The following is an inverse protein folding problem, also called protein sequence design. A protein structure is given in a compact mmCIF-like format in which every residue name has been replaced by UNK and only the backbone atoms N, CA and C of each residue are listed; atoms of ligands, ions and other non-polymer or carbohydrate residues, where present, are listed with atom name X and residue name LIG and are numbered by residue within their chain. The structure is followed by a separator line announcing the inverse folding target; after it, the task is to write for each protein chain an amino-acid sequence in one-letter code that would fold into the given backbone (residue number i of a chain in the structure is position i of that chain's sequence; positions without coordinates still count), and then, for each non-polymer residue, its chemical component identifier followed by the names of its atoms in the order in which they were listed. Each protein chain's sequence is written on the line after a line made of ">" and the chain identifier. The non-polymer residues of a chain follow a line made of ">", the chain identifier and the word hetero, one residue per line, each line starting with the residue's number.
data_IF_691322283842
#
_entry.id   IF_691322283842
#
_cell.length_a   1.000
_cell.length_b   1.000
_cell.length_c   1.000
_cell.angle_alpha   90.00
_cell.angle_beta   90.00
_cell.angle_gamma   90.00
#
_symmetry.space_group_name_H-M   'P 1'
#
loop_
_entity.id
_entity.type
_entity.pdbx_description
1 polymer ?
#
# COMPACT_ATOMS: atom_id res chain seq x y z
N UNK A 1 7.92 22.39 -24.94
CA UNK A 1 7.15 22.86 -23.53
C UNK A 1 8.09 21.78 -22.74
N UNK A 2 8.88 23.59 -21.79
CA UNK A 2 9.92 22.30 -21.19
C UNK A 2 9.67 21.13 -20.31
N UNK A 3 10.39 20.12 -20.21
CA UNK A 3 10.50 19.34 -19.21
C UNK A 3 10.84 19.60 -18.03
N UNK A 4 9.90 19.43 -16.72
CA UNK A 4 10.18 20.11 -15.25
C UNK A 4 10.38 18.73 -14.72
N UNK A 5 11.74 18.25 -14.44
CA UNK A 5 12.15 16.77 -13.38
C UNK A 5 12.18 17.90 -12.24
N UNK A 6 11.11 16.42 -11.14
CA UNK A 6 11.36 16.90 -9.84
C UNK A 6 12.34 16.34 -8.96
N UNK A 7 12.97 16.19 -8.04
CA UNK A 7 14.11 15.56 -7.00
C UNK A 7 14.03 16.09 -5.98
N UNK A 8 15.05 15.20 -5.48
CA UNK A 8 15.27 15.38 -3.56
C UNK A 8 16.62 15.36 -3.45
N UNK A 9 16.92 16.77 -3.46
CA UNK A 9 18.60 17.15 -2.70
C UNK A 9 19.16 16.02 -1.37
N UNK A 10 19.91 15.48 -1.89
CA UNK A 10 20.42 14.50 -0.59
C UNK A 10 22.02 15.16 -0.36
N UNK A 11 22.43 14.42 1.48
CA UNK A 11 23.64 14.67 1.50
C UNK A 11 23.74 16.28 2.25
N UNK A 12 22.09 16.87 2.60
CA UNK A 12 22.58 18.19 2.96
C UNK A 12 22.93 17.77 4.53
N UNK A 13 23.12 17.39 5.30
CA UNK A 13 23.29 17.04 6.37
C UNK A 13 25.14 16.98 6.67
N UNK A 14 25.66 16.76 5.48
CA UNK A 14 27.37 16.94 5.22
C UNK A 14 27.46 18.11 4.59
N UNK A 15 26.91 19.20 5.00
CA UNK A 15 26.90 20.28 4.43
C UNK A 15 26.40 21.61 5.41
N UNK A 16 26.93 22.48 5.00
CA UNK A 16 26.34 23.77 6.04
C UNK A 16 25.14 23.83 5.75
N UNK A 17 24.20 22.97 4.62
CA UNK A 17 22.97 22.59 4.26
C UNK A 17 21.84 23.41 4.95
N UNK A 18 21.91 22.88 6.37
CA UNK A 18 20.87 22.64 7.20
C UNK A 18 20.95 24.23 7.44
N UNK A 19 21.90 25.39 7.93
CA UNK A 19 21.78 26.82 8.09
C UNK A 19 21.39 27.28 6.67
N UNK A 20 22.10 26.98 5.81
CA UNK A 20 21.78 28.04 4.51
C UNK A 20 20.66 27.77 3.57
N UNK A 21 19.81 26.46 4.11
CA UNK A 21 17.76 26.18 3.46
C UNK A 21 16.94 27.37 4.75
N UNK A 22 18.03 27.36 5.64
CA UNK A 22 16.90 28.46 6.50
C UNK A 22 16.33 30.15 5.58
N UNK A 23 17.08 30.37 5.39
CA UNK A 23 16.77 31.61 4.24
C UNK A 23 16.20 31.47 2.78
N UNK A 24 16.31 29.96 2.51
CA UNK A 24 15.93 29.79 1.02
C UNK A 24 14.10 29.75 1.37
N UNK A 25 13.56 30.24 0.01
CA UNK A 25 11.96 30.23 -0.89
C UNK A 25 11.55 29.21 -1.38
N UNK A 26 10.32 28.83 -1.11
CA UNK A 26 9.93 28.02 -2.31
C UNK A 26 9.77 29.37 -3.54
N UNK A 27 9.79 28.79 -4.49
CA UNK A 27 10.58 29.57 -6.08
C UNK A 27 11.89 30.13 -6.18
N UNK A 28 12.76 29.97 -5.01
CA UNK A 28 14.14 30.04 -5.26
C UNK A 28 14.77 29.45 -6.57
N UNK A 29 15.92 29.91 -7.20
CA UNK A 29 16.93 29.10 -8.43
C UNK A 29 17.70 28.66 -7.36
N UNK A 30 18.51 27.33 -8.00
CA UNK A 30 18.97 27.14 -7.29
C UNK A 30 20.56 26.12 -8.68
N UNK A 31 21.72 26.49 -8.89
CA UNK A 31 22.36 26.09 -9.50
C UNK A 31 22.84 24.48 -9.55
N UNK A 32 22.37 23.69 -10.65
CA UNK A 32 23.05 21.93 -10.57
C UNK A 32 24.76 21.96 -11.38
N UNK A 33 25.54 21.34 -10.99
CA UNK A 33 26.51 20.83 -11.50
C UNK A 33 27.12 19.46 -11.27
N UNK A 34 27.32 19.38 -12.72
CA UNK A 34 28.18 17.70 -12.70
C UNK A 34 29.79 17.87 -12.62
N UNK A 35 29.29 16.72 -11.33
CA UNK A 35 31.05 16.39 -11.16
C UNK A 35 31.58 14.69 -11.61
N UNK A 36 32.11 14.63 -12.42
CA UNK A 36 32.26 13.39 -13.77
C UNK A 36 33.33 12.69 -12.79
N UNK A 37 33.98 13.47 -11.84
CA UNK A 37 35.49 13.20 -11.30
C UNK A 37 35.50 12.60 -9.67
N UNK A 38 33.64 12.79 -9.09
CA UNK A 38 33.90 12.46 -7.89
C UNK A 38 34.04 10.97 -7.87
N UNK A 39 34.50 10.23 -6.55
CA UNK A 39 35.34 9.55 -6.69
C UNK A 39 34.28 8.09 -6.00
N UNK A 40 33.17 8.98 -5.67
CA UNK A 40 31.93 8.07 -4.81
C UNK A 40 30.83 7.62 -6.19
N UNK A 41 30.61 8.83 -7.15
CA UNK A 41 29.96 8.68 -8.02
C UNK A 41 30.39 9.17 -9.02
N UNK A 42 30.80 8.70 -10.18
CA UNK A 42 31.20 9.14 -10.77
C UNK A 42 29.74 9.92 -12.07
N UNK A 43 28.54 9.83 -11.45
CA UNK A 43 27.44 10.39 -12.18
C UNK A 43 26.80 11.87 -11.38
N UNK A 44 27.72 12.03 -10.32
CA UNK A 44 27.55 12.95 -9.49
C UNK A 44 26.76 14.35 -9.91
N UNK A 45 25.92 15.23 -9.35
CA UNK A 45 25.57 16.09 -10.04
C UNK A 45 25.49 16.66 -8.41
N UNK A 46 25.94 18.19 -7.91
CA UNK A 46 26.02 19.15 -7.21
C UNK A 46 24.91 20.17 -7.18
N UNK A 47 24.42 20.46 -5.89
CA UNK A 47 23.44 21.82 -6.24
C UNK A 47 23.76 22.77 -5.14
N UNK A 48 23.83 23.84 -5.39
CA UNK A 48 24.73 25.21 -5.14
C UNK A 48 23.61 25.97 -5.35
N UNK A 49 23.15 27.05 -4.26
CA UNK A 49 22.28 28.38 -3.91
C UNK A 49 23.08 29.32 -4.91
N UNK A 50 22.18 30.76 -5.02
CA UNK A 50 22.75 31.46 -5.58
C UNK A 50 24.19 32.25 -4.88
N UNK A 51 24.52 31.83 -3.79
CA UNK A 51 25.53 32.43 -3.12
C UNK A 51 26.73 31.93 -3.37
N UNK A 52 26.77 30.79 -4.03
CA UNK A 52 28.19 29.52 -4.84
C UNK A 52 28.16 28.48 -3.84
N UNK A 53 27.28 28.52 -2.66
CA UNK A 53 27.29 27.11 -1.16
C UNK A 53 26.71 26.35 -2.17
N UNK A 54 27.82 25.40 -2.04
CA UNK A 54 26.96 23.89 -1.95
C UNK A 54 26.68 23.22 -0.96
N UNK A 55 24.93 22.53 -1.11
CA UNK A 55 23.95 22.56 0.20
C UNK A 55 23.84 20.47 -0.14
N UNK A 56 23.99 20.46 -0.99
CA UNK A 56 23.90 18.36 -1.40
C UNK A 56 24.58 17.93 -2.95
N UNK A 57 23.82 17.18 -3.48
CA UNK A 57 23.20 16.91 -4.35
C UNK A 57 22.17 15.66 -4.97
N UNK A 58 22.35 15.49 -6.17
CA UNK A 58 21.09 14.99 -6.76
C UNK A 58 21.41 13.46 -6.03
N UNK A 59 19.90 13.14 -5.83
CA UNK A 59 19.94 11.24 -5.84
C UNK A 59 20.69 10.68 -6.56
N UNK A 60 21.36 9.52 -6.41
CA UNK A 60 22.30 8.68 -7.08
C UNK A 60 21.56 7.87 -8.33
N UNK A 61 20.38 7.82 -8.03
CA UNK A 61 19.51 7.37 -9.07
C UNK A 61 18.46 8.23 -10.09
N UNK A 62 18.76 9.31 -9.48
CA UNK A 62 18.66 10.83 -10.24
C UNK A 62 19.27 10.97 -11.30
N UNK A 63 20.36 11.45 -10.45
CA UNK A 63 21.56 11.87 -11.21
C UNK A 63 22.16 10.80 -12.89
N UNK A 64 21.99 9.69 -12.72
CA UNK A 64 22.20 8.91 -13.87
C UNK A 64 21.52 8.85 -14.70
N UNK A 65 19.99 9.63 -14.16
CA UNK A 65 18.94 9.60 -15.27
C UNK A 65 19.31 10.74 -15.53
N UNK A 66 19.66 11.99 -14.88
CA UNK A 66 19.28 13.29 -15.77
C UNK A 66 21.03 13.14 -16.87
N UNK A 67 22.31 12.94 -16.23
CA UNK A 67 23.22 12.70 -16.98
C UNK A 67 23.11 11.95 -17.95
N UNK A 68 21.91 10.96 -18.17
CA UNK A 68 21.62 10.67 -19.42
C UNK A 68 20.55 11.48 -20.70
N UNK A 69 20.16 12.32 -20.02
CA UNK A 69 19.41 13.37 -20.93
C UNK A 69 20.00 14.90 -20.71
N UNK A 70 20.59 15.24 -19.89
CA UNK A 70 21.57 16.30 -20.20
C UNK A 70 22.55 16.55 -20.10
N UNK A 71 22.99 17.46 -21.72
CA UNK A 71 24.35 17.58 -22.20
C UNK A 71 24.96 18.35 -21.46
N UNK A 72 24.61 19.41 -20.83
CA UNK A 72 25.21 20.80 -20.37
C UNK A 72 26.18 20.35 -19.00
N UNK A 73 27.08 21.34 -18.95
CA UNK A 73 27.74 21.10 -17.47
C UNK A 73 26.95 21.85 -16.34
N UNK A 74 26.17 22.95 -16.28
CA UNK A 74 25.51 23.87 -15.71
C UNK A 74 24.13 23.71 -16.04
N UNK A 75 23.44 23.97 -15.12
CA UNK A 75 21.58 24.17 -15.52
C UNK A 75 20.90 24.55 -13.92
N UNK A 76 19.87 25.31 -14.18
CA UNK A 76 19.00 25.98 -13.23
C UNK A 76 18.03 24.94 -12.79
N UNK A 77 17.67 24.96 -11.06
CA UNK A 77 16.07 24.22 -10.82
C UNK A 77 15.63 25.46 -9.85
N UNK A 78 14.05 24.98 -9.81
CA UNK A 78 13.47 25.78 -8.90
C UNK A 78 13.42 25.15 -7.72
N UNK A 79 13.33 26.22 -6.44
CA UNK A 79 13.06 25.35 -4.75
C UNK A 79 11.55 24.81 -5.22
N UNK A 80 10.90 23.73 -5.06
CA UNK A 80 9.16 23.35 -5.19
C UNK A 80 8.96 22.52 -3.94
N UNK A 81 10.38 22.46 -3.06
CA UNK A 81 9.52 21.99 -1.44
C UNK A 81 10.79 22.14 -0.32
N UNK A 82 10.75 22.22 0.76
CA UNK A 82 11.30 22.68 1.72
C UNK A 82 11.12 22.54 3.13
N UNK A 83 11.55 21.48 4.18
CA UNK A 83 11.32 21.10 5.13
C UNK A 83 12.89 20.87 6.05
N UNK A 84 12.59 22.20 6.94
CA UNK A 84 14.03 22.36 7.65
C UNK A 84 14.29 23.62 8.33
N UNK A 85 14.90 23.76 9.17
CA UNK A 85 15.92 24.78 9.52
C UNK A 85 16.23 24.40 11.02
N UNK A 86 16.83 25.06 11.46
CA UNK A 86 17.72 25.18 13.16
C UNK A 86 16.79 24.66 13.79
N UNK A 87 15.45 24.49 13.62
CA UNK A 87 15.03 23.47 15.25
C UNK A 87 14.61 22.42 14.23
N UNK A 88 14.72 21.80 13.05
CA UNK A 88 14.29 20.65 12.48
C UNK A 88 14.95 19.69 12.83
N UNK A 89 14.69 18.16 12.88
CA UNK A 89 15.77 17.07 13.41
C UNK A 89 16.05 16.31 12.09
N UNK A 90 15.55 16.60 11.00
CA UNK A 90 15.15 16.51 9.72
C UNK A 90 15.18 17.74 8.55
N UNK A 91 16.25 17.51 7.27
CA UNK A 91 16.27 18.52 6.25
C UNK A 91 15.88 18.01 5.48
N UNK A 92 15.21 18.52 3.96
CA UNK A 92 14.37 18.10 2.69
C UNK A 92 14.39 19.35 2.09
N UNK A 93 15.39 19.10 0.72
CA UNK A 93 14.96 20.17 -0.05
C UNK A 93 14.49 18.98 -1.23
N UNK A 94 13.53 20.07 -2.02
CA UNK A 94 12.98 19.90 -3.29
C UNK A 94 13.14 20.47 -4.18
N UNK A 95 13.52 20.11 -5.66
CA UNK A 95 13.97 20.89 -6.31
C UNK A 95 13.49 20.42 -8.05
N UNK A 96 12.94 21.44 -8.64
CA UNK A 96 12.72 21.47 -10.16
C UNK A 96 13.40 21.65 -11.44
N UNK A 97 14.22 20.29 -12.05
CA UNK A 97 14.94 21.04 -13.25
C UNK A 97 14.29 21.43 -14.25
N UNK A 98 14.18 22.57 -14.83
CA UNK A 98 13.33 22.87 -15.68
C UNK A 98 14.09 22.56 -17.29
N UNK A 99 14.09 21.37 -17.88
CA UNK A 99 14.84 21.54 -19.31
C UNK A 99 14.58 22.49 -20.34
N UNK A 100 15.31 23.66 -20.57
CA UNK A 100 15.08 24.59 -21.55
C UNK A 100 15.29 23.82 -22.97
N UNK A 101 14.88 24.03 -23.82
CA UNK A 101 14.62 23.91 -25.66
C UNK A 101 14.71 22.57 -26.00
N UNK A 102 13.69 22.73 -27.56
CA UNK A 102 13.77 21.48 -28.15
C UNK A 102 14.04 19.98 -28.12
N UNK A 103 13.05 19.37 -27.91
CA UNK A 103 12.71 17.96 -28.64
C UNK A 103 13.74 17.01 -29.18
N UNK A 104 14.51 17.07 -28.08
CA UNK A 104 16.02 15.96 -28.33
C UNK A 104 15.54 14.78 -27.91
N UNK A 105 15.28 14.33 -29.83
CA UNK A 105 14.43 13.01 -29.66
C UNK A 105 14.49 11.86 -28.58
N UNK A 106 13.10 11.59 -27.63
CA UNK A 106 12.99 10.48 -27.07
C UNK A 106 13.25 9.24 -27.83
N UNK A 107 14.70 8.77 -27.89
CA UNK A 107 14.89 7.40 -28.87
C UNK A 107 13.97 6.54 -27.76
N UNK A 108 13.72 5.93 -28.05
CA UNK A 108 12.83 4.37 -28.45
C UNK A 108 13.33 4.01 -26.82
N UNK A 109 12.19 3.66 -25.60
CA UNK A 109 12.87 2.83 -24.41
C UNK A 109 12.03 2.84 -23.61
N UNK A 110 11.87 4.11 -22.63
CA UNK A 110 10.96 4.55 -21.46
C UNK A 110 9.55 5.32 -21.98
N UNK A 111 8.46 4.49 -21.63
CA UNK A 111 7.22 5.32 -22.05
C UNK A 111 6.69 6.09 -21.06
N UNK A 112 6.66 7.32 -21.23
CA UNK A 112 6.66 8.80 -19.86
C UNK A 112 5.17 8.42 -19.75
N UNK A 113 4.41 7.68 -19.10
CA UNK A 113 3.00 7.60 -19.28
C UNK A 113 3.16 7.41 -17.39
N UNK A 114 2.45 8.51 -17.08
CA UNK A 114 2.11 8.88 -15.91
C UNK A 114 0.38 8.73 -16.27
N UNK A 115 -0.44 8.14 -15.28
CA UNK A 115 -1.69 7.89 -15.04
C UNK A 115 -2.30 7.76 -13.38
N UNK A 116 -3.28 8.47 -13.14
CA UNK A 116 -4.27 8.42 -11.89
C UNK A 116 -5.57 8.02 -12.40
N UNK A 117 -6.20 7.10 -11.55
CA UNK A 117 -6.87 6.29 -11.42
C UNK A 117 -8.34 6.63 -10.97
N UNK A 118 -9.25 7.39 -10.80
CA UNK A 118 -10.62 8.18 -10.54
C UNK A 118 -12.13 7.39 -10.86
N UNK A 119 -12.14 6.30 -9.73
CA UNK A 119 -13.98 6.22 -10.03
C UNK A 119 -15.12 6.95 -9.11
N UNK A 120 -16.14 7.26 -9.94
CA UNK A 120 -17.07 8.44 -9.77
C UNK A 120 -18.26 7.33 -9.34
N UNK A 121 -18.13 6.36 -9.19
CA UNK A 121 -19.52 5.12 -8.96
C UNK A 121 -20.07 4.74 -10.38
N UNK A 122 -19.71 5.06 -11.25
CA UNK A 122 -20.63 5.78 -12.43
C UNK A 122 -19.73 5.50 -13.75
N UNK A 123 -18.33 5.77 -13.59
CA UNK A 123 -17.42 5.79 -14.18
C UNK A 123 -15.66 5.99 -14.06
N UNK A 124 -15.00 5.35 -14.73
CA UNK A 124 -13.42 4.87 -14.35
C UNK A 124 -13.09 6.02 -15.57
N UNK A 125 -12.12 7.42 -14.73
CA UNK A 125 -11.66 7.95 -15.44
C UNK A 125 -9.84 7.66 -15.42
N UNK A 126 -9.22 7.60 -16.24
CA UNK A 126 -7.75 7.62 -16.28
C UNK A 126 -6.81 8.69 -16.77
N UNK A 127 -6.47 9.29 -15.83
CA UNK A 127 -5.82 10.80 -16.30
C UNK A 127 -4.29 10.30 -16.78
N UNK A 128 -3.80 10.95 -18.18
CA UNK A 128 -2.80 10.34 -18.39
C UNK A 128 -1.91 12.00 -19.32
N UNK A 129 -0.54 11.99 -18.68
CA UNK A 129 0.18 12.71 -20.01
C UNK A 129 0.90 11.80 -20.50
N UNK A 130 0.76 12.20 -21.87
CA UNK A 130 1.02 11.71 -23.32
C UNK A 130 1.10 12.68 -24.31
N UNK A 131 1.63 12.50 -25.89
CA UNK A 131 1.22 13.14 -26.46
C UNK A 131 -0.43 13.02 -27.39
N UNK A 132 -0.84 14.04 -28.12
CA UNK A 132 -2.30 13.93 -28.84
C UNK A 132 -2.33 11.95 -29.44
N UNK A 133 -1.06 11.97 -30.41
CA UNK A 133 -0.86 11.03 -30.89
C UNK A 133 -0.21 9.73 -29.77
N UNK A 134 -0.14 9.73 -29.02
CA UNK A 134 -0.23 8.06 -28.22
C UNK A 134 -1.22 8.32 -27.07
N UNK A 135 -2.14 9.17 -27.11
CA UNK A 135 -3.48 9.30 -26.36
C UNK A 135 -4.41 8.20 -27.48
N UNK A 136 -4.46 8.33 -28.75
CA UNK A 136 -4.58 7.84 -29.60
C UNK A 136 -4.69 6.57 -29.61
N UNK A 137 -3.56 5.74 -29.67
CA UNK A 137 -2.35 4.70 -29.63
C UNK A 137 -2.99 3.81 -28.26
N UNK A 138 -3.15 4.93 -26.97
CA UNK A 138 -3.70 4.07 -25.90
C UNK A 138 -4.68 3.88 -25.57
N UNK A 139 -6.18 4.49 -26.46
CA UNK A 139 -7.53 4.12 -26.79
C UNK A 139 -7.65 2.88 -27.47
N UNK A 140 -6.82 2.86 -28.34
CA UNK A 140 -6.54 1.75 -29.46
C UNK A 140 -6.24 0.28 -28.13
N UNK A 141 -5.38 0.68 -27.54
CA UNK A 141 -4.78 -0.50 -26.75
C UNK A 141 -5.43 -0.97 -25.68
N UNK A 142 -6.37 -0.33 -25.18
CA UNK A 142 -7.83 -0.37 -24.46
C UNK A 142 -8.68 -0.94 -24.77
N UNK A 143 -9.26 -0.73 -26.34
CA UNK A 143 -10.40 -1.13 -26.59
C UNK A 143 -10.17 -2.87 -27.14
N UNK A 144 -8.69 -3.54 -27.26
CA UNK A 144 -8.07 -4.48 -27.72
C UNK A 144 -8.06 -5.54 -26.30
N UNK A 145 -7.74 -4.75 -25.60
CA UNK A 145 -8.34 -5.57 -23.64
C UNK A 145 -9.72 -5.37 -23.42
N UNK A 146 -10.75 -4.84 -24.28
CA UNK A 146 -12.31 -5.07 -23.81
C UNK A 146 -12.41 -3.95 -22.88
N UNK A 147 -11.21 -2.97 -22.44
CA UNK A 147 -11.79 -1.51 -22.22
C UNK A 147 -12.19 -0.48 -23.10
N UNK A 148 -13.78 -0.07 -23.03
CA UNK A 148 -13.42 1.20 -24.42
C UNK A 148 -13.70 2.34 -23.34
N UNK A 149 -12.99 3.22 -24.15
CA UNK A 149 -12.64 4.42 -24.13
C UNK A 149 -14.14 5.32 -24.67
N UNK A 150 -14.90 5.89 -23.71
CA UNK A 150 -15.64 6.41 -23.63
C UNK A 150 -16.16 7.96 -24.02
N UNK A 151 -15.51 8.79 -23.81
CA UNK A 151 -14.96 9.86 -23.38
C UNK A 151 -13.58 10.75 -22.89
N UNK A 152 -12.91 11.69 -23.68
CA UNK A 152 -11.63 11.79 -23.47
C UNK A 152 -11.58 13.38 -23.80
N UNK A 153 -10.75 14.42 -22.93
CA UNK A 153 -10.40 15.57 -23.25
C UNK A 153 -9.36 16.47 -22.53
N UNK A 154 -8.79 17.47 -22.48
CA UNK A 154 -8.32 18.21 -21.61
C UNK A 154 -8.31 18.13 -19.86
N UNK A 155 -7.24 17.74 -19.57
CA UNK A 155 -7.42 17.43 -17.57
C UNK A 155 -7.27 19.24 -16.95
N UNK A 156 -8.60 19.58 -16.41
CA UNK A 156 -8.31 21.39 -16.30
C UNK A 156 -7.82 21.70 -14.69
N UNK A 157 -7.85 20.44 -14.25
CA UNK A 157 -7.48 20.54 -12.64
C UNK A 157 -6.01 19.48 -12.49
N UNK A 158 -5.66 19.49 -10.93
CA UNK A 158 -4.84 18.74 -10.47
C UNK A 158 -6.09 17.55 -9.72
N UNK A 159 -5.05 16.16 -9.99
CA UNK A 159 -5.79 15.37 -9.45
C UNK A 159 -5.34 14.85 -7.76
N UNK A 160 -5.81 13.85 -7.31
CA UNK A 160 -5.62 13.67 -5.97
C UNK A 160 -4.06 13.22 -5.43
N UNK A 161 -3.65 13.10 -6.38
CA UNK A 161 -1.70 13.11 -6.55
C UNK A 161 -1.33 14.42 -6.51
N UNK A 162 -2.20 15.08 -6.74
CA UNK A 162 -1.25 16.69 -6.84
C UNK A 162 -0.86 16.95 -7.98
N UNK A 163 -0.97 16.10 -9.19
CA UNK A 163 -0.57 16.25 -10.53
C UNK A 163 -1.28 17.05 -11.50
N UNK A 164 -0.84 17.37 -12.56
CA UNK A 164 -2.25 18.04 -13.50
C UNK A 164 -1.86 17.11 -14.75
N UNK A 165 -2.11 16.54 -14.61
CA UNK A 165 -2.67 15.32 -15.92
C UNK A 165 -2.72 16.30 -17.35
N UNK A 166 -2.04 16.13 -18.45
CA UNK A 166 -2.71 16.31 -20.13
C UNK A 166 -3.73 16.52 -20.42
N UNK A 167 -4.47 14.54 -20.35
CA UNK A 167 -5.43 14.30 -20.74
C UNK A 167 -6.09 13.33 -19.29
N UNK A 168 -7.77 12.91 -19.66
CA UNK A 168 -8.37 12.51 -19.17
C UNK A 168 -8.97 11.15 -20.14
N UNK A 169 -9.31 10.37 -20.04
CA UNK A 169 -10.09 9.35 -20.47
C UNK A 169 -11.07 8.28 -19.46
N UNK A 170 -12.32 8.47 -19.46
CA UNK A 170 -13.32 8.05 -19.26
C UNK A 170 -13.48 6.60 -19.67
N UNK A 171 -13.24 5.32 -19.29
CA UNK A 171 -13.35 4.42 -19.46
C UNK A 171 -14.84 3.23 -18.96
N UNK A 172 -15.18 2.09 -19.65
CA UNK A 172 -16.22 1.02 -19.16
C UNK A 172 -14.99 -0.60 -19.49
N UNK A 173 -16.26 -1.40 -19.26
CA UNK A 173 -16.21 -2.88 -19.49
C UNK A 173 -17.26 -2.82 -20.32
N UNK A 174 -17.38 -3.48 -21.73
CA UNK A 174 -17.86 -3.28 -22.86
C UNK A 174 -18.72 -2.23 -23.84
N UNK A 175 -19.37 -2.14 -24.76
CA UNK A 175 -19.91 -1.16 -25.75
C UNK A 175 -20.93 -0.63 -25.19
N UNK A 176 -21.83 -0.98 -24.39
CA UNK A 176 -23.14 -0.92 -24.12
C UNK A 176 -23.39 -1.22 -22.69
N UNK A 177 -22.16 -1.14 -21.90
CA UNK A 177 -22.41 -1.80 -20.68
C UNK A 177 -21.71 -0.44 -19.47
N UNK A 178 -22.35 -0.35 -18.52
CA UNK A 178 -21.72 0.95 -17.45
C UNK A 178 -21.06 -0.28 -16.32
N UNK A 179 -20.84 -1.75 -16.58
CA UNK A 179 -19.83 -2.25 -16.12
C UNK A 179 -18.18 -1.15 -16.24
N UNK A 180 -18.08 -1.11 -14.82
CA UNK A 180 -16.29 -0.50 -14.70
C UNK A 180 -15.75 -1.57 -14.54
N UNK A 181 -14.08 -1.10 -15.48
CA UNK A 181 -13.08 -2.01 -15.15
C UNK A 181 -12.86 -1.95 -14.00
N UNK A 182 -12.21 -3.03 -13.30
CA UNK A 182 -11.66 -2.98 -11.72
C UNK A 182 -10.39 -2.00 -12.12
N UNK A 183 -10.27 -1.08 -10.23
CA UNK A 183 -8.75 -0.84 -10.68
C UNK A 183 -7.80 -1.37 -11.07
N UNK A 184 -7.05 -3.14 -11.04
CA UNK A 184 -6.23 -3.96 -10.96
C UNK A 184 -6.76 -4.38 -12.09
N UNK A 185 -7.37 -4.10 -13.44
CA UNK A 185 -7.24 -4.65 -14.77
C UNK A 185 -6.96 -3.18 -15.51
N UNK A 186 -7.00 -2.26 -15.04
CA UNK A 186 -6.00 -1.09 -15.90
C UNK A 186 -4.71 -0.82 -15.22
N UNK A 187 -4.62 -1.63 -14.43
CA UNK A 187 -2.77 -1.52 -13.53
C UNK A 187 -2.47 -2.47 -14.04
N UNK A 188 -2.98 -3.62 -14.58
CA UNK A 188 -2.07 -4.35 -14.91
C UNK A 188 -1.59 -4.46 -16.56
N UNK A 189 -3.07 -2.98 -17.25
CA UNK A 189 -2.80 -3.02 -18.56
C UNK A 189 -1.71 -2.02 -18.75
N UNK A 190 -1.27 -1.27 -17.97
CA UNK A 190 -0.65 -0.11 -17.81
C UNK A 190 0.86 -0.68 -17.65
N UNK A 191 0.91 -1.60 -16.79
CA UNK A 191 2.54 -2.53 -16.63
C UNK A 191 2.72 -3.40 -17.81
N UNK A 192 1.35 -4.04 -18.33
CA UNK A 192 2.06 -4.74 -19.03
C UNK A 192 2.18 -4.08 -20.99
N UNK A 193 1.69 -2.99 -20.97
CA UNK A 193 1.50 -2.10 -22.09
C UNK A 193 2.78 -1.54 -22.07
N UNK A 194 3.02 -1.15 -21.40
CA UNK A 194 3.94 0.59 -21.12
C UNK A 194 4.93 0.60 -20.11
N UNK A 195 5.23 -0.85 -19.08
CA UNK A 195 6.02 -1.34 -18.16
C UNK A 195 6.26 -0.41 -17.26
N UNK A 196 4.96 0.55 -16.97
CA UNK A 196 4.86 1.66 -16.11
C UNK A 196 4.43 0.61 -14.81
N UNK A 197 4.67 0.82 -13.28
CA UNK A 197 4.81 0.67 -12.35
C UNK A 197 3.92 2.23 -11.63
N UNK A 198 2.89 1.66 -11.03
CA UNK A 198 2.23 3.19 -10.57
C UNK A 198 2.52 2.71 -9.06
N UNK A 199 2.29 3.81 -7.69
CA UNK A 199 2.92 3.80 -6.01
C UNK A 199 1.43 2.72 -5.60
N UNK A 200 0.53 2.53 -6.67
CA UNK A 200 0.10 1.60 -5.55
C UNK A 200 0.27 0.11 -6.30
N UNK A 201 0.53 0.01 -6.87
CA UNK A 201 1.45 -1.79 -7.60
C UNK A 201 2.21 -1.77 -6.96
N UNK A 202 3.61 -0.97 -6.26
CA UNK A 202 4.53 -1.07 -5.71
C UNK A 202 4.20 -1.22 -4.14
N UNK A 203 3.18 -0.42 -3.74
CA UNK A 203 2.80 -0.98 -2.50
C UNK A 203 2.54 -1.98 -2.64
N UNK A 204 1.30 -2.62 -3.71
CA UNK A 204 0.48 -4.00 -3.60
C UNK A 204 1.58 -5.15 -3.48
N UNK A 205 2.89 -4.63 -4.34
CA UNK A 205 4.45 -6.17 -4.19
C UNK A 205 5.23 -6.01 -2.57
N UNK A 206 5.20 -5.02 -2.25
CA UNK A 206 5.78 -4.70 -0.71
C UNK A 206 4.61 -5.14 0.30
N UNK A 207 3.49 -5.30 -0.10
CA UNK A 207 2.18 -5.76 0.75
C UNK A 207 2.32 -6.75 0.93
N UNK A 208 2.47 -8.10 -0.36
CA UNK A 208 2.12 -9.00 -0.70
C UNK A 208 3.33 -9.91 -0.32
N UNK A 209 5.04 -8.90 -0.55
CA UNK A 209 6.41 -9.69 0.42
C UNK A 209 5.82 -9.84 1.73
N UNK A 210 5.19 -8.53 2.42
CA UNK A 210 5.39 -8.54 4.01
C UNK A 210 4.67 -9.48 4.47
N UNK A 211 3.43 -9.62 3.70
CA UNK A 211 2.60 -11.03 4.04
C UNK A 211 3.08 -12.30 3.85
N UNK A 212 4.03 -12.34 3.04
CA UNK A 212 4.77 -13.54 2.65
C UNK A 212 6.19 -14.30 3.72
N UNK A 213 6.79 -13.05 4.43
CA UNK A 213 7.82 -12.93 5.46
C UNK A 213 6.90 -13.09 6.41
N UNK A 214 5.24 -12.77 6.69
CA UNK A 214 4.98 -12.65 8.29
C UNK A 214 4.25 -14.47 8.36
N UNK A 215 4.17 -15.01 7.46
CA UNK A 215 3.78 -16.59 7.03
C UNK A 215 5.23 -17.44 7.57
N UNK A 216 6.27 -16.95 6.77
CA UNK A 216 7.27 -17.69 7.17
C UNK A 216 8.13 -17.66 8.40
N UNK A 217 7.62 -16.21 8.98
CA UNK A 217 7.71 -16.46 10.47
C UNK A 217 7.46 -17.15 11.64
N UNK A 218 6.25 -16.93 11.09
CA UNK A 218 5.30 -17.66 11.78
C UNK A 218 5.28 -19.16 11.87
N UNK A 219 5.45 -19.74 10.45
CA UNK A 219 5.80 -21.23 10.33
C UNK A 219 6.96 -21.64 11.15
N UNK A 220 8.16 -20.69 11.16
CA UNK A 220 9.17 -20.98 11.91
C UNK A 220 9.43 -20.97 13.23
N UNK A 221 8.38 -19.88 13.84
CA UNK A 221 8.04 -19.87 15.38
C UNK A 221 6.95 -21.14 16.02
N UNK A 222 6.53 -22.12 14.84
CA UNK A 222 5.46 -23.05 15.28
C UNK A 222 6.15 -24.03 15.51
N UNK A 223 7.39 -23.99 14.23
CA UNK A 223 8.21 -25.68 14.19
C UNK A 223 9.44 -25.62 15.37
N UNK A 224 9.66 -24.48 16.14
CA UNK A 224 10.62 -24.11 17.21
C UNK A 224 9.51 -24.51 18.66
N UNK A 225 8.80 -24.10 18.64
CA UNK A 225 7.49 -24.62 19.87
C UNK A 225 7.45 -25.72 19.76
N UNK A 226 6.66 -26.58 18.09
CA UNK A 226 6.89 -27.91 18.21
C UNK A 226 7.92 -29.00 19.21
N UNK A 227 9.19 -28.57 18.40
CA UNK A 227 10.73 -28.93 18.78
C UNK A 227 10.58 -28.86 19.99
N UNK A 228 10.30 -27.62 20.79
CA UNK A 228 10.66 -27.74 22.32
C UNK A 228 10.47 -28.91 23.21
N UNK A 229 8.99 -29.07 23.24
CA UNK A 229 8.58 -30.84 23.96
C UNK A 229 9.39 -32.39 23.51
N UNK A 230 9.85 -32.21 22.51
CA UNK A 230 11.16 -32.89 22.25
C UNK A 230 12.20 -33.05 22.57
N UNK A 231 12.90 -31.84 22.51
CA UNK A 231 14.27 -31.23 23.51
C UNK A 231 13.87 -31.79 24.90
N UNK A 232 13.15 -31.44 25.40
CA UNK A 232 12.65 -31.54 26.74
C UNK A 232 13.03 -33.13 27.06
N UNK A 233 12.34 -33.90 25.90
CA UNK A 233 12.07 -35.34 26.74
C UNK A 233 13.66 -35.93 26.42
N UNK A 234 14.33 -35.77 25.47
CA UNK A 234 15.39 -36.06 24.84
C UNK A 234 16.41 -35.64 26.34
N UNK A 235 16.52 -34.11 26.83
CA UNK A 235 17.27 -34.10 27.84
C UNK A 235 16.65 -34.95 28.95
N UNK A 236 15.78 -34.69 29.54
CA UNK A 236 15.29 -35.70 30.40
C UNK A 236 15.99 -37.45 30.15
N UNK A 237 16.00 -37.96 29.24
CA UNK A 237 16.20 -39.25 28.97
C UNK A 237 18.22 -39.02 29.18
N UNK A 238 18.61 -38.31 28.73
CA UNK A 238 20.26 -37.49 28.95
C UNK A 238 20.52 -37.67 30.00
N UNK A 239 20.04 -37.08 31.11
CA UNK A 239 19.54 -36.81 32.30
C UNK A 239 19.79 -38.02 33.28
N UNK A 240 18.68 -38.81 32.91
CA UNK A 240 18.59 -40.17 33.35
C UNK A 240 19.39 -41.37 32.79
N UNK A 241 19.75 -41.31 32.06
CA UNK A 241 21.33 -42.00 31.64
C UNK A 241 22.66 -41.50 32.30
N UNK A 242 22.85 -40.43 32.45
CA UNK A 242 23.90 -40.06 33.32
C UNK A 242 23.57 -40.19 34.41
N UNK A 243 22.30 -40.29 34.78
CA UNK A 243 22.64 -40.37 36.23
C UNK A 243 22.77 -42.11 36.74
N UNK A 244 22.48 -42.75 35.64
CA UNK A 244 22.26 -44.56 35.83
C UNK A 244 23.82 -44.51 35.72
N UNK A 245 24.19 -43.78 34.75
CA UNK A 245 26.16 -44.13 34.73
C UNK A 245 27.15 -43.70 36.19
N UNK A 246 26.65 -42.90 36.42
CA UNK A 246 27.13 -42.58 37.89
C UNK A 246 26.92 -43.71 38.84
N UNK A 247 25.98 -44.29 38.86
CA UNK A 247 25.60 -45.22 40.17
C UNK A 247 25.77 -46.61 39.97
N UNK A 248 26.36 -46.83 39.02
CA UNK A 248 26.46 -48.32 38.07
C UNK A 248 28.19 -48.80 38.08
N UNK A 249 28.69 -49.52 38.37
CA UNK A 249 30.46 -49.58 38.01
C UNK A 249 30.39 -50.18 36.34
N UNK A 250 28.89 -51.02 35.70
CA UNK A 250 29.08 -51.89 34.75
C UNK A 250 28.38 -51.35 33.92
N UNK A 251 28.47 -50.11 33.25
CA UNK A 251 27.60 -49.10 32.21
C UNK A 251 27.75 -49.80 31.29
N UNK A 252 26.74 -50.64 30.23
CA UNK A 252 26.70 -51.10 29.10
C UNK A 252 27.48 -50.36 27.80
N UNK A 253 27.78 -51.24 26.99
CA UNK A 253 28.10 -50.42 25.78
C UNK A 253 26.72 -50.36 25.01
N UNK A 254 25.49 -50.84 25.06
CA UNK A 254 24.38 -50.83 24.64
C UNK A 254 23.63 -49.11 25.16
N UNK A 255 23.87 -48.93 26.29
CA UNK A 255 23.41 -48.30 27.03
C UNK A 255 24.53 -46.96 26.52
N UNK A 256 25.82 -46.90 26.54
CA UNK A 256 26.33 -46.06 26.05
C UNK A 256 26.05 -45.32 24.63
N UNK A 257 26.39 -46.40 23.46
CA UNK A 257 25.63 -45.70 22.14
C UNK A 257 24.12 -45.57 22.35
N UNK A 258 23.18 -45.61 23.30
CA UNK A 258 21.97 -44.91 23.52
C UNK A 258 22.10 -43.56 23.88
N UNK A 259 23.22 -43.26 24.58
CA UNK A 259 23.62 -42.45 25.12
C UNK A 259 24.24 -41.22 23.81
N UNK A 260 25.01 -41.91 23.33
CA UNK A 260 25.74 -40.91 22.54
C UNK A 260 24.83 -40.66 21.19
N UNK A 261 23.60 -41.87 20.84
CA UNK A 261 22.84 -41.28 19.74
C UNK A 261 21.90 -40.03 20.51
N UNK A 262 21.32 -40.17 21.10
CA UNK A 262 20.47 -38.86 22.35
C UNK A 262 20.85 -38.13 22.26
N UNK A 263 22.52 -37.64 22.36
CA UNK A 263 23.27 -36.64 22.27
C UNK A 263 23.44 -36.08 20.72
N UNK A 264 24.18 -36.64 19.75
CA UNK A 264 23.72 -36.32 18.48
C UNK A 264 22.38 -35.91 18.52
N UNK A 265 21.11 -36.74 18.47
CA UNK A 265 19.77 -35.87 18.10
C UNK A 265 19.47 -34.79 18.63
N UNK A 266 19.87 -34.33 19.86
CA UNK A 266 19.90 -33.38 20.72
C UNK A 266 20.70 -32.19 19.78
N UNK A 267 21.90 -32.05 20.27
CA UNK A 267 22.37 -31.22 19.02
C UNK A 267 22.24 -30.78 17.92
N UNK A 268 21.75 -32.04 17.24
CA UNK A 268 21.33 -31.61 15.74
C UNK A 268 19.57 -31.13 16.03
N UNK A 269 19.30 -30.90 15.95
CA UNK A 269 18.05 -30.84 17.02
C UNK A 269 17.93 -29.09 17.11
N UNK A 270 18.88 -29.34 18.24
CA UNK A 270 18.78 -27.53 18.65
C UNK A 270 19.58 -27.16 18.01
N UNK A 271 20.77 -27.06 16.98
CA UNK A 271 21.00 -26.65 16.03
C UNK A 271 20.53 -25.71 14.81
N UNK A 272 19.75 -27.01 14.37
CA UNK A 272 18.47 -26.61 13.15
C UNK A 272 17.39 -25.23 13.94
N UNK A 273 16.77 -25.74 15.22
CA UNK A 273 16.80 -24.51 16.08
C UNK A 273 17.47 -23.63 15.94
N UNK A 274 18.35 -23.16 16.64
CA UNK A 274 19.34 -21.81 16.24
C UNK A 274 19.03 -21.48 14.76
N UNK A 275 19.35 -22.32 13.74
CA UNK A 275 19.46 -21.60 12.13
C UNK A 275 18.13 -20.91 11.98
N UNK A 276 17.11 -21.68 12.82
CA UNK A 276 15.43 -20.95 12.61
C UNK A 276 15.47 -19.72 13.39
N UNK A 277 15.54 -19.62 14.68
CA UNK A 277 16.34 -18.16 15.34
C UNK A 277 16.73 -16.94 14.32
N UNK A 278 17.72 -17.42 13.86
CA UNK A 278 18.35 -16.67 13.18
C UNK A 278 17.98 -15.61 12.19
N UNK A 279 17.24 -17.19 10.86
CA UNK A 279 16.53 -16.99 9.94
C UNK A 279 15.18 -15.92 10.50
N UNK A 280 14.42 -16.16 11.29
CA UNK A 280 13.22 -15.07 12.63
C UNK A 280 14.20 -13.70 12.69
N UNK A 281 15.58 -13.46 12.89
CA UNK A 281 15.73 -12.15 13.02
C UNK A 281 16.36 -11.34 11.75
N UNK A 282 16.55 -12.15 10.67
CA UNK A 282 16.94 -11.75 9.50
C UNK A 282 15.67 -11.55 8.85
N UNK A 283 14.52 -12.29 8.80
CA UNK A 283 13.38 -11.62 8.53
C UNK A 283 12.51 -10.75 9.20
N UNK A 284 12.83 -10.71 10.40
CA UNK A 284 12.12 -9.44 11.32
C UNK A 284 12.89 -8.10 10.78
N UNK A 285 14.22 -7.88 10.31
CA UNK A 285 14.93 -7.16 9.71
C UNK A 285 14.62 -6.69 8.30
N UNK A 286 14.26 -7.40 7.78
CA UNK A 286 13.29 -7.86 6.55
C UNK A 286 11.97 -7.19 6.62
N UNK A 287 11.17 -7.61 7.44
CA UNK A 287 10.57 -6.93 7.90
C UNK A 287 10.15 -5.56 8.16
N UNK A 288 11.11 -4.60 9.07
CA UNK A 288 11.47 -4.11 9.72
C UNK A 288 11.05 -2.71 8.54
N UNK A 289 11.99 -3.17 7.73
CA UNK A 289 12.33 -2.29 6.31
C UNK A 289 11.27 -2.37 4.96
N UNK A 290 10.34 -3.25 4.94
CA UNK A 290 9.38 -3.37 3.69
C UNK A 290 7.95 -2.47 4.97
N UNK A 291 8.22 -2.32 6.26
CA UNK A 291 7.18 -1.26 6.81
C UNK A 291 7.61 -0.40 6.36
N UNK A 292 8.70 0.53 6.53
CA UNK A 292 9.34 1.87 6.19
C UNK A 292 9.43 1.72 4.73
N UNK A 293 9.50 1.02 4.15
CA UNK A 293 8.88 1.53 2.25
C UNK A 293 7.81 1.64 2.38
N UNK A 294 7.05 1.00 2.27
CA UNK A 294 5.53 1.05 2.87
C UNK A 294 4.62 2.22 3.34
N UNK A 295 6.08 2.71 4.46
CA UNK A 295 4.76 3.98 5.09
C UNK A 295 5.83 5.43 4.53
N UNK A 296 6.89 4.98 3.69
CA UNK A 296 7.13 6.22 2.94
C UNK A 296 6.40 6.29 1.82
N UNK A 297 5.56 5.35 0.95
CA UNK A 297 5.17 4.90 -0.17
C UNK A 297 3.51 5.47 0.87
N UNK A 298 3.37 6.13 1.80
CA UNK A 298 1.76 6.27 2.17
C UNK A 298 1.12 5.71 2.75
N UNK A 299 1.68 4.06 2.44
CA UNK A 299 0.70 3.11 2.85
C UNK A 299 -0.06 3.31 4.50
N UNK A 300 -1.26 3.02 4.74
CA UNK A 300 -1.44 3.09 6.34
C UNK A 300 -1.15 2.15 7.05
N UNK A 301 -0.89 2.49 8.34
CA UNK A 301 -0.24 1.40 9.41
C UNK A 301 -1.33 0.78 9.13
N UNK A 302 -0.60 -0.96 9.39
CA UNK A 302 -1.11 -2.09 9.34
C UNK A 302 -1.17 -3.06 8.48
N UNK A 303 -0.31 -2.54 7.29
CA UNK A 303 -0.49 -3.42 6.19
C UNK A 303 -2.10 -3.53 5.69
N UNK A 304 -2.26 -3.30 4.18
CA UNK A 304 -2.89 -3.01 3.38
C UNK A 304 -3.78 -4.03 2.94
N UNK A 305 -4.61 -4.73 3.95
CA UNK A 305 -6.13 -4.90 3.51
C UNK A 305 -6.70 -4.37 3.00
N UNK A 306 -6.51 -4.25 1.49
CA UNK A 306 -6.92 -2.60 0.88
C UNK A 306 -8.17 -2.82 0.27
N UNK A 307 -8.83 -4.33 0.26
CA UNK A 307 -10.29 -4.27 0.55
C UNK A 307 -11.14 -3.89 1.54
N UNK A 308 -10.70 -3.99 2.90
CA UNK A 308 -11.60 -2.99 3.73
C UNK A 308 -11.21 -1.95 3.68
N UNK A 309 -10.22 -1.18 3.32
CA UNK A 309 -9.80 0.20 3.94
C UNK A 309 -10.71 1.06 2.55
N UNK A 310 -10.27 0.51 1.24
CA UNK A 310 -10.91 1.16 0.27
C UNK A 310 -12.44 1.41 0.04
N UNK A 311 -12.79 -0.27 0.87
CA UNK A 311 -14.29 -0.23 0.81
C UNK A 311 -14.60 0.43 2.32
N UNK A 312 -14.26 1.05 3.09
CA UNK A 312 -14.42 1.86 3.99
C UNK A 312 -14.53 3.31 3.70
N UNK A 313 -13.78 3.83 3.22
CA UNK A 313 -13.11 4.99 2.38
C UNK A 313 -14.46 4.98 1.14
N UNK A 314 -14.44 4.41 0.39
CA UNK A 314 -15.92 4.37 -0.50
C UNK A 314 -17.68 4.14 -0.19
N UNK A 315 -17.57 3.57 1.14
CA UNK A 315 -18.83 3.70 2.04
C UNK A 315 -19.16 5.08 2.51
N UNK A 316 -18.17 5.24 3.30
CA UNK A 316 -18.77 6.72 3.97
C UNK A 316 -18.43 7.59 3.16
N UNK A 317 -17.41 7.75 1.77
CA UNK A 317 -17.59 8.83 1.02
C UNK A 317 -19.35 9.11 0.86
N UNK A 318 -19.82 7.57 0.03
CA UNK A 318 -21.01 7.58 -0.71
C UNK A 318 -22.10 7.35 -0.10
N UNK A 319 -22.10 7.12 1.26
CA UNK A 319 -23.19 7.02 2.66
C UNK A 319 -22.63 7.82 3.45
N UNK A 320 -22.67 8.89 3.28
CA UNK A 320 -22.28 10.33 4.56
C UNK A 320 -22.81 10.14 6.11
N UNK A 321 -24.30 9.75 5.52
CA UNK A 321 -25.07 9.92 6.89
C UNK A 321 -25.31 8.47 7.72
N UNK A 322 -24.44 7.66 6.96
CA UNK A 322 -24.53 5.72 7.74
C UNK A 322 -23.27 5.97 8.75
N UNK A 323 -23.52 5.43 9.48
CA UNK A 323 -22.56 5.06 10.61
C UNK A 323 -22.22 3.56 10.47
N UNK A 324 -21.48 2.65 9.95
CA UNK A 324 -21.36 1.28 10.10
C UNK A 324 -20.81 1.13 11.53
N UNK A 325 -21.13 0.20 11.89
CA UNK A 325 -21.09 -0.09 13.20
C UNK A 325 -20.25 -1.63 13.38
N UNK A 326 -19.40 -1.59 14.41
CA UNK A 326 -18.63 -3.17 14.53
C UNK A 326 -17.69 -3.59 13.25
N UNK A 327 -17.64 -4.59 12.85
CA UNK A 327 -16.85 -5.46 12.15
C UNK A 327 -17.81 -5.43 10.47
N UNK A 328 -18.73 -4.89 10.32
CA UNK A 328 -19.67 -4.45 9.16
C UNK A 328 -18.74 -4.28 8.08
N UNK A 329 -17.66 -3.71 8.07
CA UNK A 329 -16.71 -2.93 6.43
C UNK A 329 -16.55 -4.78 6.88
N UNK A 330 -16.00 -5.78 7.56
CA UNK A 330 -15.13 -7.00 6.86
C UNK A 330 -16.05 -8.01 6.29
N UNK A 331 -17.34 -7.88 7.09
CA UNK A 331 -18.32 -8.74 6.62
C UNK A 331 -19.42 -7.84 5.11
N UNK A 332 -18.92 -6.80 5.12
CA UNK A 332 -19.20 -6.14 3.44
C UNK A 332 -18.78 -7.16 2.62
N UNK A 333 -17.10 -7.04 2.70
CA UNK A 333 -16.46 -7.58 2.32
C UNK A 333 -16.27 -8.93 1.90
N UNK A 334 -16.45 -9.87 2.71
CA UNK A 334 -16.72 -10.92 3.19
C UNK A 334 -17.91 -12.13 2.20
N UNK A 335 -18.89 -10.83 2.48
CA UNK A 335 -20.39 -11.46 1.78
C UNK A 335 -19.92 -11.27 -0.02
N UNK A 336 -20.04 -11.63 -0.36
CA UNK A 336 -20.46 -12.26 -1.65
C UNK A 336 -21.55 -12.07 -2.74
N UNK A 337 -22.45 -10.94 -1.57
CA UNK A 337 -23.84 -10.65 -2.53
C UNK A 337 -24.40 -9.58 -3.48
N UNK A 338 -24.56 -9.36 -4.61
CA UNK A 338 -24.78 -8.57 -5.27
C UNK A 338 -25.91 -7.77 -4.74
N UNK A 339 -26.84 -8.32 -3.33
CA UNK A 339 -27.98 -7.46 -3.03
C UNK A 339 -27.77 -6.67 -1.94
N UNK A 340 -26.64 -6.37 -1.04
CA UNK A 340 -26.25 -6.02 -0.41
C UNK A 340 -25.81 -4.37 -0.84
N UNK A 341 -25.00 -4.23 -1.24
CA UNK A 341 -24.51 -2.29 -1.47
C UNK A 341 -26.09 -1.78 -2.14
N UNK A 342 -26.82 -2.48 -3.22
CA UNK A 342 -28.23 -1.71 -3.58
C UNK A 342 -29.11 -1.03 -1.98
N UNK A 343 -28.89 -2.35 -1.10
CA UNK A 343 -30.05 -2.11 -0.02
C UNK A 343 -29.30 -1.09 0.55
N UNK A 344 -27.78 -1.35 1.01
CA UNK A 344 -27.32 -0.53 1.92
C UNK A 344 -27.60 1.22 1.22
N UNK A 345 -27.68 1.50 0.53
CA UNK A 345 -27.55 2.46 -0.44
C UNK A 345 -29.09 2.90 -0.43
N UNK A 346 -30.42 1.96 -0.26
CA UNK A 346 -31.61 2.49 0.15
C UNK A 346 -31.69 2.87 1.35
N UNK A 347 -31.03 2.32 2.10
CA UNK A 347 -30.86 2.59 3.38
C UNK A 347 -31.48 4.34 3.85
N UNK A 348 -30.79 4.94 3.55
CA UNK A 348 -30.36 6.21 3.36
C UNK A 348 -32.20 7.56 2.92
N UNK A 349 -33.00 6.54 2.18
CA UNK A 349 -34.04 6.81 1.56
C UNK A 349 -35.14 6.36 2.15
N UNK A 350 -34.76 4.65 2.48
CA UNK A 350 -35.84 3.98 2.82
C UNK A 350 -36.75 4.42 4.44
N UNK A 351 -35.31 5.17 5.04
CA UNK A 351 -35.07 5.13 6.59
C UNK A 351 -35.66 6.55 7.00
N UNK A 352 -35.80 7.30 6.15
CA UNK A 352 -36.08 8.70 5.93
C UNK A 352 -37.61 8.84 5.82
N UNK A 353 -38.27 7.95 5.48
CA UNK A 353 -39.48 7.73 5.79
C UNK A 353 -40.33 8.39 3.85
N UNK A 354 -39.17 8.22 2.96
CA UNK A 354 -39.49 8.32 1.70
C UNK A 354 -40.05 6.89 0.28
N UNK A 355 -39.65 6.01 1.13
CA UNK A 355 -39.69 4.55 0.40
C UNK A 355 -40.13 3.52 0.79
N UNK A 356 -41.24 2.78 -0.31
CA UNK A 356 -41.50 1.51 0.24
C UNK A 356 -40.68 0.42 1.08
N UNK A 357 -40.77 0.99 2.47
CA UNK A 357 -39.84 0.06 3.17
C UNK A 357 -40.01 -1.74 3.55
N UNK A 358 -38.74 -2.25 2.63
CA UNK A 358 -38.80 -3.67 3.40
C UNK A 358 -37.80 -3.58 4.93
N UNK A 359 -37.88 -2.69 5.59
CA UNK A 359 -37.67 -2.67 6.70
C UNK A 359 -38.89 -3.31 7.90
N UNK A 360 -38.52 -3.88 9.15
CA UNK A 360 -39.28 -4.48 9.84
C UNK A 360 -38.72 -3.74 10.95
N UNK A 361 -39.52 -3.60 11.88
CA UNK A 361 -39.04 -3.14 13.94
C UNK A 361 -38.38 -4.57 13.90
N UNK A 362 -37.35 -4.22 14.87
CA UNK A 362 -36.55 -5.02 15.42
C UNK A 362 -37.07 -5.08 17.42
N UNK A 363 -36.76 -6.20 17.77
CA UNK A 363 -37.31 -6.13 19.30
C UNK A 363 -36.65 -5.05 19.92
N UNK A 364 -35.22 -4.06 19.69
CA UNK A 364 -34.72 -3.60 19.86
C UNK A 364 -35.38 -2.58 19.89
N UNK A 365 -35.96 -1.38 21.23
CA UNK A 365 -36.49 0.01 20.68
C UNK A 365 -35.76 0.88 19.65
N UNK A 366 -36.84 0.97 18.51
CA UNK A 366 -36.39 2.25 17.90
C UNK A 366 -35.02 1.58 16.44
N UNK A 367 -35.02 0.06 16.99
CA UNK A 367 -33.82 -0.30 15.79
C UNK A 367 -34.95 -1.02 14.75
N UNK A 368 -34.27 -0.69 13.42
CA UNK A 368 -35.25 -1.63 12.72
C UNK A 368 -33.86 -2.64 11.15
N UNK A 369 -34.87 -4.00 11.18
CA UNK A 369 -33.92 -4.99 10.64
C UNK A 369 -34.61 -5.20 8.98
N UNK A 370 -33.54 -5.20 8.13
CA UNK A 370 -33.81 -5.62 6.85
C UNK A 370 -33.18 -7.38 6.32
N UNK A 371 -33.86 -7.51 5.95
CA UNK A 371 -33.43 -9.34 5.40
C UNK A 371 -32.92 -9.15 3.70
N UNK A 372 -31.73 -9.60 3.53
CA UNK A 372 -30.76 -10.20 2.01
C UNK A 372 -30.69 -11.32 2.02
N UNK A 373 -30.14 -11.25 0.79
CA UNK A 373 -29.98 -13.00 0.02
C UNK A 373 -28.30 -13.20 0.36
N UNK A 374 -28.21 -14.19 0.58
CA UNK A 374 -26.68 -14.63 1.10
C UNK A 374 -26.61 -16.35 0.31
N UNK A 375 -26.15 -16.34 -1.29
CA UNK A 375 -25.64 -17.49 -1.93
C UNK A 375 -27.68 -18.20 -2.18
N UNK A 376 -28.34 -17.01 -2.45
CA UNK A 376 -29.80 -17.42 -2.95
C UNK A 376 -30.70 -17.56 -1.46
N UNK A 377 -30.31 -17.65 -0.50
CA UNK A 377 -30.96 -17.65 0.83
C UNK A 377 -30.83 -16.40 1.47
N UNK A 378 -32.41 -16.39 1.61
CA UNK A 378 -32.66 -14.42 2.79
C UNK A 378 -31.92 -15.14 3.95
N UNK A 379 -30.56 -15.17 4.53
CA UNK A 379 -30.15 -15.60 5.94
C UNK A 379 -29.44 -14.51 6.36
N UNK A 380 -29.09 -13.07 5.28
CA UNK A 380 -28.41 -11.78 5.68
C UNK A 380 -29.35 -10.83 6.20
N UNK A 381 -29.18 -10.36 7.63
CA UNK A 381 -29.25 -9.39 8.18
C UNK A 381 -28.96 -7.95 8.06
N UNK A 382 -29.53 -6.90 8.26
CA UNK A 382 -28.80 -5.38 8.22
C UNK A 382 -30.26 -4.82 9.62
N UNK A 383 -29.31 -4.52 10.38
CA UNK A 383 -29.44 -3.55 11.28
C UNK A 383 -29.88 -2.14 11.29
N UNK A 384 -30.61 -1.29 11.15
CA UNK A 384 -30.91 0.53 11.45
C UNK A 384 -31.37 1.34 12.94
N UNK A 385 -30.77 1.85 13.29
CA UNK A 385 -31.02 2.88 13.73
C UNK A 385 -30.72 4.36 13.15
N UNK A 386 -32.39 5.46 13.33
CA UNK A 386 -32.03 6.63 13.08
C UNK A 386 -32.20 7.34 13.99
N UNK A 387 -30.67 8.49 13.82
CA UNK A 387 -30.42 9.15 15.20
C UNK A 387 -31.06 10.74 14.74
N UNK A 388 -32.11 10.67 15.28
CA UNK A 388 -32.64 12.24 14.86
C UNK A 388 -32.05 13.26 15.09
N UNK A 389 -31.31 12.98 16.31
CA UNK A 389 -30.41 13.98 16.30
C UNK A 389 -29.07 15.03 16.26
N UNK A 390 -28.54 13.43 15.31
CA UNK A 390 -27.29 13.82 14.74
C UNK A 390 -27.50 13.90 12.80
N UNK A 391 -28.75 13.24 12.59
CA UNK A 391 -29.20 13.21 11.44
C UNK A 391 -28.25 11.92 10.83
N UNK A 392 -28.03 10.75 11.39
CA UNK A 392 -27.43 9.99 10.86
C UNK A 392 -27.84 8.18 11.56
N UNK A 393 -27.52 7.63 10.46
CA UNK A 393 -28.11 6.15 10.46
C UNK A 393 -26.86 5.61 10.81
N UNK A 394 -27.11 4.70 12.45
CA UNK A 394 -26.47 3.48 13.07
C UNK A 394 -26.55 2.41 11.66
N UNK A 395 -25.83 2.05 10.97
CA UNK A 395 -26.13 0.04 10.47
C UNK A 395 -25.21 -0.51 10.72
N UNK A 396 -25.67 -1.61 10.93
CA UNK A 396 -24.58 -3.15 11.46
C UNK A 396 -25.17 -4.26 10.60
N UNK A 397 -24.19 -4.58 9.52
CA UNK A 397 -24.39 -5.85 9.05
C UNK A 397 -24.09 -7.63 9.72
N UNK A 398 -25.05 -8.09 9.20
CA UNK A 398 -25.00 -9.49 10.08
C UNK A 398 -25.07 -10.64 8.90
N UNK A 399 -24.21 -11.40 9.02
CA UNK A 399 -24.78 -12.94 8.57
C UNK A 399 -25.23 -13.68 9.65
N UNK A 400 -25.53 -15.10 9.21
CA UNK A 400 -26.46 -15.90 9.94
C UNK A 400 -25.93 -16.54 11.46
N UNK A 401 -24.30 -16.02 11.09
CA UNK A 401 -23.61 -17.09 12.45
C UNK A 401 -23.38 -16.19 13.69
N UNK A 402 -23.50 -15.02 13.23
CA UNK A 402 -23.38 -13.82 14.12
C UNK A 402 -24.39 -13.16 14.28
N UNK A 403 -25.87 -13.61 13.90
CA UNK A 403 -26.85 -12.76 14.34
C UNK A 403 -27.14 -12.77 15.95
N UNK A 404 -27.11 -13.48 16.66
CA UNK A 404 -27.10 -14.11 18.17
C UNK A 404 -26.00 -12.62 18.74
N UNK A 405 -25.08 -12.87 18.51
CA UNK A 405 -23.85 -11.86 18.70
C UNK A 405 -23.59 -10.67 18.42
N UNK A 406 -24.45 -10.37 17.35
CA UNK A 406 -24.76 -8.77 16.84
C UNK A 406 -26.33 -8.34 17.68
N UNK A 407 -27.37 -9.35 17.55
CA UNK A 407 -28.40 -8.70 18.39
C UNK A 407 -28.04 -7.92 20.24
N UNK A 408 -27.24 -9.24 20.78
CA UNK A 408 -26.49 -8.68 22.39
C UNK A 408 -26.16 -7.36 22.08
N UNK A 409 -25.03 -7.30 21.17
CA UNK A 409 -24.55 -6.31 21.01
C UNK A 409 -25.13 -4.33 21.00
N UNK A 410 -26.74 -5.15 20.14
CA UNK A 410 -27.43 -3.66 19.66
C UNK A 410 -28.54 -3.41 21.38
N UNK A 411 -28.62 -4.60 21.95
CA UNK A 411 -29.28 -4.55 23.00
C UNK A 411 -28.66 -3.87 24.28
N UNK A 412 -27.09 -3.24 23.60
CA UNK A 412 -26.23 -2.93 25.04
C UNK A 412 -26.31 -1.31 24.50
N UNK A 413 -26.73 -0.78 23.15
CA UNK A 413 -26.48 0.05 22.98
C UNK A 413 -27.69 1.28 22.81
N UNK A 414 -29.09 0.53 23.79
CA UNK A 414 -30.45 1.15 24.05
C UNK A 414 -29.79 1.05 25.91
#
# INVERSE_FOLDING_TARGET
>A
MASVLRTEVVGLQYYSGAVLIEDCKLGDQVSLKRNPKNEIDGNAIEVYLPGGEQVGHIGREDAQYFNSIWDELEERATIIGLEGGLESEFYVLKIAVHADGEDHGLRKGVHTFSYELKDDNQRAYIYVDCSLKELATLKEKLTSRAIYPIKDGECRWRTNDGHKYRWFISVSMGKESFLMPKGLEIEEFFQTEYEVVTRLLEIRKLSNKLASVEVLVNEYEEEIHSNKSSLEKIQHKIRKLNEQKSELEDFTTLQQDEFDQLQMNYNKLNAENEGRKNKIESLGSEKSRLKYDLSVLGAPEGGLDYRTTSLSQYLENTFPRIEFLRDSFQKINSIESPDLLPVIGRSELDLNGTGKSGWKNFSAKGWREHYFSLGGQKTGRLYAFVDKKSNTIKLLVSDKASQDRDSKYIYKLI
#
